data_IF_573119840495
#
_entry.id   IF_573119840495
#
_cell.length_a   1.000
_cell.length_b   1.000
_cell.length_c   1.000
_cell.angle_alpha   90.00
_cell.angle_beta   90.00
_cell.angle_gamma   90.00
#
_symmetry.space_group_name_H-M   'P 1'
#
loop_
_entity.id
_entity.type
_entity.pdbx_description
1 polymer ?
#
# COMPACT_ATOMS: atom_id res chain seq x y z
N UNK A 1 -1.87 12.68 -15.47
CA UNK A 1 -1.05 12.60 -13.77
C UNK A 1 -0.06 13.80 -14.05
N UNK A 2 -0.22 14.81 -14.14
CA UNK A 2 0.87 15.88 -13.84
C UNK A 2 2.10 15.78 -12.97
N UNK A 3 2.84 16.48 -13.23
CA UNK A 3 4.18 16.07 -12.56
C UNK A 3 4.52 16.45 -11.00
N UNK A 4 3.28 15.65 -9.94
CA UNK A 4 3.25 15.90 -8.99
C UNK A 4 4.58 15.45 -8.16
N UNK A 5 5.44 16.07 -7.47
CA UNK A 5 6.53 15.70 -6.81
C UNK A 5 6.30 14.47 -6.11
N UNK A 6 7.08 13.23 -7.19
CA UNK A 6 6.77 11.87 -6.75
C UNK A 6 7.43 11.55 -5.47
N UNK A 7 7.03 11.42 -4.09
CA UNK A 7 7.67 10.63 -2.97
C UNK A 7 8.91 10.31 -2.86
N UNK A 8 9.89 10.14 -2.56
CA UNK A 8 11.30 9.80 -2.67
C UNK A 8 10.88 8.11 -1.75
N UNK A 9 9.93 8.07 -1.01
CA UNK A 9 9.33 7.09 -0.20
C UNK A 9 9.22 6.08 -0.97
N UNK A 10 8.47 6.10 -2.34
CA UNK A 10 8.49 5.17 -3.54
C UNK A 10 9.81 4.05 -3.60
N UNK A 11 10.70 4.68 -3.41
CA UNK A 11 11.90 3.93 -3.76
C UNK A 11 12.76 4.00 -2.56
N UNK A 12 12.74 4.37 -0.92
CA UNK A 12 13.40 3.62 -0.33
C UNK A 12 12.72 3.06 0.57
N UNK A 13 11.06 2.54 0.63
CA UNK A 13 10.62 1.99 1.18
C UNK A 13 10.81 0.44 0.60
N UNK A 14 11.38 -0.20 1.30
CA UNK A 14 11.82 -1.67 1.26
C UNK A 14 11.10 -2.38 0.59
N UNK A 15 9.49 -2.41 1.49
CA UNK A 15 8.52 -3.06 0.53
C UNK A 15 7.75 -2.71 -0.78
N UNK A 16 7.83 -0.84 -0.58
CA UNK A 16 7.55 -1.06 -1.71
C UNK A 16 8.40 -1.23 -3.60
N UNK A 17 9.98 -1.21 -2.79
CA UNK A 17 10.70 -1.67 -3.98
C UNK A 17 10.84 -3.38 -4.50
N UNK A 18 10.56 -3.99 -2.98
CA UNK A 18 10.43 -5.56 -3.25
C UNK A 18 9.22 -5.85 -4.00
N UNK A 19 7.88 -5.28 -3.82
CA UNK A 19 6.46 -5.15 -4.51
C UNK A 19 6.85 -4.76 -5.97
N UNK A 20 7.89 -3.43 -6.46
CA UNK A 20 7.67 -3.71 -7.85
C UNK A 20 9.02 -4.42 -8.49
N UNK A 21 9.72 -4.99 -7.65
CA UNK A 21 10.50 -5.81 -8.36
C UNK A 21 9.95 -7.31 -8.70
N UNK A 22 9.15 -7.40 -7.46
CA UNK A 22 8.20 -8.78 -7.70
C UNK A 22 7.33 -8.69 -9.37
N UNK A 23 6.54 -7.79 -9.24
CA UNK A 23 5.95 -7.12 -10.04
C UNK A 23 6.25 -7.27 -11.54
N UNK A 24 7.67 -6.73 -11.80
CA UNK A 24 8.54 -6.90 -12.91
C UNK A 24 8.90 -8.28 -13.40
N UNK A 25 9.40 -9.25 -12.13
CA UNK A 25 9.50 -10.59 -12.51
C UNK A 25 8.50 -11.10 -13.24
N UNK A 26 7.06 -11.03 -12.57
CA UNK A 26 5.88 -11.43 -13.83
C UNK A 26 5.63 -11.09 -14.42
N UNK A 27 6.22 -10.33 -15.17
CA UNK A 27 5.59 -8.87 -16.13
C UNK A 27 6.19 -9.46 -17.99
N UNK A 28 5.48 -9.30 -18.84
CA UNK A 28 6.70 -9.58 -20.02
C UNK A 28 7.33 -7.86 -20.13
N UNK A 29 8.79 -7.63 -20.04
CA UNK A 29 9.63 -6.44 -20.18
C UNK A 29 9.24 -5.40 -21.32
N UNK A 30 7.98 -5.21 -20.91
CA UNK A 30 7.65 -4.26 -21.80
C UNK A 30 7.42 -2.72 -21.61
N UNK A 31 7.53 -1.75 -22.59
CA UNK A 31 7.30 0.06 -21.88
C UNK A 31 6.55 0.63 -21.16
N UNK A 32 5.57 -0.34 -21.85
CA UNK A 32 3.88 -0.41 -20.82
C UNK A 32 4.09 -0.95 -19.68
N UNK A 33 4.42 -1.65 -19.49
CA UNK A 33 4.44 -2.31 -17.94
C UNK A 33 5.48 -1.65 -16.64
N UNK A 34 6.72 -1.45 -17.55
CA UNK A 34 7.62 -0.34 -16.86
C UNK A 34 6.37 0.70 -15.79
N UNK A 35 6.04 1.76 -17.11
CA UNK A 35 4.92 2.78 -16.71
C UNK A 35 4.21 2.21 -16.00
N UNK A 36 3.13 1.00 -15.84
CA UNK A 36 1.73 1.01 -15.06
C UNK A 36 3.04 0.45 -13.23
N UNK A 37 4.40 -0.33 -13.67
CA UNK A 37 4.87 -0.51 -12.22
C UNK A 37 5.02 0.89 -11.68
N UNK A 38 5.96 1.30 -12.84
CA UNK A 38 5.85 3.06 -11.74
C UNK A 38 5.00 3.83 -10.88
N UNK A 39 3.68 3.59 -12.05
CA UNK A 39 2.73 3.94 -11.16
C UNK A 39 1.87 3.57 -9.88
N UNK A 40 1.98 1.71 -9.69
CA UNK A 40 1.85 1.13 -8.86
C UNK A 40 2.80 1.92 -7.47
N UNK A 41 3.91 1.51 -7.69
CA UNK A 41 4.73 2.69 -6.58
C UNK A 41 4.65 3.61 -6.09
N UNK A 42 4.38 4.12 -7.10
CA UNK A 42 4.24 5.46 -6.51
C UNK A 42 2.61 5.76 -5.64
N UNK A 43 1.65 5.17 -6.52
CA UNK A 43 0.23 5.49 -5.31
C UNK A 43 0.48 4.73 -4.31
N UNK A 44 1.44 3.56 -3.87
CA UNK A 44 2.12 3.27 -2.84
C UNK A 44 2.21 4.61 -1.66
N UNK A 45 3.64 4.87 -2.65
CA UNK A 45 4.00 5.99 -2.06
C UNK A 45 3.44 7.52 -1.27
N UNK A 46 2.75 7.71 -2.09
CA UNK A 46 1.49 8.78 -2.06
C UNK A 46 0.73 8.39 -0.67
N UNK A 47 0.02 6.86 -0.62
CA UNK A 47 -0.79 6.43 0.33
C UNK A 47 0.55 5.99 1.76
N UNK A 48 1.78 5.94 1.45
CA UNK A 48 2.28 5.79 3.01
C UNK A 48 2.73 7.28 3.69
N UNK A 49 2.66 8.49 2.68
CA UNK A 49 2.69 9.76 3.25
C UNK A 49 1.77 9.95 3.65
N UNK A 50 0.02 9.75 3.00
CA UNK A 50 -1.08 9.97 3.73
C UNK A 50 -0.98 9.23 4.92
N UNK A 51 -0.41 8.11 4.80
CA UNK A 51 -0.77 7.23 6.25
C UNK A 51 0.16 7.76 7.71
N UNK A 52 1.46 8.16 6.98
CA UNK A 52 2.44 8.73 7.83
C UNK A 52 1.90 9.85 8.77
N UNK A 53 1.10 11.33 7.57
CA UNK A 53 0.29 12.46 8.31
C UNK A 53 -0.82 11.70 8.94
N UNK A 54 -1.47 10.93 9.11
CA UNK A 54 -2.54 10.39 10.30
C UNK A 54 -2.02 10.02 11.27
N UNK A 55 -0.97 9.48 11.24
CA UNK A 55 -0.30 8.76 12.37
C UNK A 55 1.44 8.88 12.07
N UNK A 56 2.13 9.51 13.07
CA UNK A 56 3.33 9.47 12.69
C UNK A 56 3.99 8.16 13.24
N UNK A 57 3.69 7.48 13.77
CA UNK A 57 4.46 6.06 13.97
C UNK A 57 4.50 4.94 12.53
N UNK A 58 3.81 5.80 11.25
CA UNK A 58 3.37 4.41 9.88
C UNK A 58 4.58 5.38 9.51
N UNK A 59 5.77 4.37 9.16
CA UNK A 59 7.31 4.81 8.59
C UNK A 59 7.39 4.34 7.00
N UNK A 60 6.90 3.32 7.65
CA UNK A 60 6.78 1.46 6.10
C UNK A 60 5.76 1.13 6.31
N UNK A 61 5.38 0.87 4.37
CA UNK A 61 4.39 -0.04 4.45
C UNK A 61 3.73 -1.26 4.99
N UNK A 62 4.78 -1.87 5.25
CA UNK A 62 4.45 -2.67 6.88
C UNK A 62 3.95 -2.51 8.17
N UNK A 63 4.08 -1.02 8.26
CA UNK A 63 3.88 -0.61 9.62
C UNK A 63 2.23 -0.58 9.50
N UNK A 64 1.45 -0.49 8.26
CA UNK A 64 0.46 -0.60 7.83
C UNK A 64 -0.72 -2.22 7.98
N UNK A 65 -0.02 -3.07 7.64
CA UNK A 65 0.29 -4.50 7.98
C UNK A 65 -0.17 -5.36 9.43
N UNK A 66 -0.67 -3.88 9.96
CA UNK A 66 -1.50 -4.33 11.01
C UNK A 66 -2.74 -3.93 11.42
N UNK A 67 -4.38 -5.17 11.87
CA UNK A 67 -5.17 -4.60 12.09
C UNK A 67 -6.06 -3.42 13.05
N UNK A 68 -4.88 -3.28 13.86
CA UNK A 68 -5.40 -1.98 14.06
C UNK A 68 -5.04 -0.32 13.69
N UNK A 69 -4.40 -0.50 13.00
CA UNK A 69 -3.88 0.27 11.96
C UNK A 69 -5.12 0.33 10.65
N UNK A 70 -6.14 -0.73 10.57
CA UNK A 70 -6.57 -0.84 9.21
C UNK A 70 -7.56 0.30 8.96
N UNK A 71 -8.46 0.47 9.95
CA UNK A 71 -9.79 2.19 9.48
C UNK A 71 -8.45 2.90 9.25
N UNK A 72 -7.39 3.14 9.91
CA UNK A 72 -6.56 4.38 9.43
C UNK A 72 -5.81 3.98 7.59
N UNK A 73 -5.28 2.81 7.53
CA UNK A 73 -5.12 2.62 6.05
C UNK A 73 -6.09 3.09 5.01
N UNK A 74 -7.46 2.60 5.40
CA UNK A 74 -8.98 3.23 4.73
C UNK A 74 -8.85 4.60 4.80
N UNK A 75 -9.08 5.40 5.70
CA UNK A 75 -8.91 7.00 5.88
C UNK A 75 -7.95 7.75 4.87
N UNK A 76 -6.51 7.24 5.49
CA UNK A 76 -5.39 7.74 4.54
C UNK A 76 -5.96 7.48 2.61
N UNK A 77 -6.73 5.61 2.68
CA UNK A 77 -6.88 5.90 0.81
C UNK A 77 -8.18 6.79 0.24
N UNK A 78 -9.04 6.84 1.24
CA UNK A 78 -10.30 8.17 1.42
C UNK A 78 -9.68 9.34 1.04
N UNK A 79 -8.60 9.83 1.75
CA UNK A 79 -8.30 10.91 1.47
C UNK A 79 -7.32 11.21 0.07
N UNK A 80 -7.03 10.15 -0.42
CA UNK A 80 -5.46 10.08 -1.70
C UNK A 80 -6.64 10.17 -2.45
N UNK A 81 -7.84 9.29 -2.37
CA UNK A 81 -8.66 9.35 -3.42
C UNK A 81 -10.40 10.36 -3.32
N UNK A 82 -9.82 11.58 -2.80
CA UNK A 82 -10.64 13.08 -2.76
C UNK A 82 -11.64 12.00 -2.13
N UNK A 83 -11.77 11.50 -0.92
CA UNK A 83 -13.17 11.24 -0.90
C UNK A 83 -13.87 12.68 0.03
N UNK A 84 -15.16 12.71 -0.45
CA UNK A 84 -15.92 13.96 0.13
C UNK A 84 -16.91 13.19 1.22
N UNK A 85 -16.31 13.74 2.82
CA UNK A 85 -17.59 13.03 3.52
C UNK A 85 -18.91 13.81 3.45
N UNK A 86 -19.06 14.89 2.64
CA UNK A 86 -20.53 15.37 2.88
C UNK A 86 -21.44 14.36 1.87
N UNK A 87 -20.48 14.24 0.97
CA UNK A 87 -21.38 13.49 -0.40
C UNK A 87 -21.11 11.83 -0.28
N UNK A 88 -20.31 11.50 0.66
CA UNK A 88 -19.88 9.95 0.60
C UNK A 88 -19.47 9.37 -0.43
N UNK A 89 -18.60 10.12 -1.70
CA UNK A 89 -18.31 10.01 -2.99
C UNK A 89 -17.15 10.22 -2.81
N UNK A 90 -16.23 8.69 -4.01
CA UNK A 90 -14.88 9.14 -3.82
C UNK A 90 -15.00 10.15 -5.68
N UNK A 91 -14.00 10.66 -5.50
CA UNK A 91 -13.88 11.55 -6.41
C UNK A 91 -12.70 10.66 -8.13
N UNK A 92 -12.28 9.49 -7.42
CA UNK A 92 -11.31 8.10 -8.20
C UNK A 92 -11.80 7.33 -7.21
N UNK A 93 -12.67 6.51 -7.49
CA UNK A 93 -13.48 5.31 -6.85
C UNK A 93 -12.40 4.04 -7.07
N UNK A 94 -11.98 4.19 -8.54
CA UNK A 94 -11.22 3.30 -9.16
C UNK A 94 -9.79 3.03 -8.39
N UNK A 95 -9.04 4.20 -8.15
CA UNK A 95 -8.11 4.77 -7.97
C UNK A 95 -7.88 3.73 -6.19
N UNK A 96 -8.94 3.89 -5.21
CA UNK A 96 -9.00 3.12 -4.08
C UNK A 96 -9.23 1.24 -4.04
N UNK A 97 -9.83 0.88 -5.47
CA UNK A 97 -9.25 0.15 -5.20
C UNK A 97 -8.29 -0.37 -5.68
N UNK A 98 -7.73 0.19 -6.56
CA UNK A 98 -6.24 -0.10 -7.31
C UNK A 98 -5.22 0.04 -6.02
N UNK A 99 -5.13 0.82 -4.93
CA UNK A 99 -4.52 1.10 -3.63
C UNK A 99 -4.73 -0.40 -2.95
N UNK A 100 -6.07 -0.55 -2.47
CA UNK A 100 -5.92 -1.38 -1.32
C UNK A 100 -5.76 -2.71 -2.40
N UNK A 101 -5.43 -3.05 -3.65
CA UNK A 101 -5.09 -4.21 -4.54
C UNK A 101 -3.10 -4.40 -4.49
N UNK A 102 -3.09 -3.18 -4.83
CA UNK A 102 -1.63 -2.90 -4.13
C UNK A 102 -1.25 -3.49 -2.76
N UNK A 103 -1.83 -2.81 -1.79
CA UNK A 103 -1.60 -2.90 -0.24
C UNK A 103 -2.17 -4.85 0.22
N UNK A 104 -3.31 -5.41 -0.87
CA UNK A 104 -3.16 -6.57 -0.19
C UNK A 104 -1.91 -7.39 -0.69
N UNK A 105 -1.31 -7.25 -2.03
CA UNK A 105 -0.30 -8.02 -2.48
C UNK A 105 1.21 -7.67 -1.76
N UNK A 106 1.46 -6.76 -0.65
CA UNK A 106 2.05 -6.40 0.57
C UNK A 106 2.00 -6.40 1.60
N UNK A 107 0.64 -6.83 1.91
CA UNK A 107 0.31 -7.81 3.00
C UNK A 107 0.71 -8.91 2.42
N UNK A 108 0.65 -9.55 1.40
CA UNK A 108 0.94 -11.30 1.34
C UNK A 108 2.80 -11.29 1.21
N UNK A 109 3.62 -10.14 0.97
CA UNK A 109 4.78 -9.82 0.70
C UNK A 109 5.14 -9.92 2.60
N UNK A 110 4.86 -8.82 3.23
CA UNK A 110 5.54 -9.31 4.52
C UNK A 110 4.84 -10.40 5.60
N UNK A 111 3.60 -11.09 5.05
CA UNK A 111 4.00 -12.37 5.60
C UNK A 111 4.59 -13.57 5.61
N UNK A 112 5.14 -13.53 4.22
CA UNK A 112 6.00 -13.96 3.17
C UNK A 112 7.63 -13.80 4.51
N UNK A 113 7.60 -12.75 4.45
CA UNK A 113 9.07 -12.11 5.03
C UNK A 113 9.10 -12.55 6.72
N UNK A 114 7.94 -12.25 7.23
CA UNK A 114 7.64 -12.48 8.66
C UNK A 114 8.02 -14.18 8.85
N UNK A 115 7.18 -14.79 8.12
CA UNK A 115 7.35 -16.32 8.46
C UNK A 115 8.91 -16.96 7.82
N UNK A 116 9.52 -16.06 7.34
CA UNK A 116 10.92 -16.13 6.82
C UNK A 116 12.00 -16.06 7.80
N UNK A 117 11.50 -14.78 8.48
CA UNK A 117 12.64 -14.34 9.60
C UNK A 117 12.13 -14.88 10.31
N UNK A 118 11.49 -15.68 11.04
CA UNK A 118 10.59 -16.31 12.00
C UNK A 118 10.13 -14.76 13.02
N UNK A 119 10.00 -13.79 12.56
CA UNK A 119 9.36 -12.43 13.80
C UNK A 119 7.46 -12.70 13.59
N UNK A 120 7.44 -12.98 15.11
CA UNK A 120 6.26 -14.24 15.49
C UNK A 120 5.25 -12.51 15.38
N UNK A 121 5.69 -11.54 16.06
CA UNK A 121 4.52 -10.64 15.97
C UNK A 121 4.20 -9.88 14.67
N UNK A 122 5.59 -9.76 13.70
CA UNK A 122 4.90 -9.17 12.38
C UNK A 122 4.23 -10.17 11.56
N UNK A 123 4.22 -11.24 11.98
CA UNK A 123 3.24 -12.58 11.49
C UNK A 123 1.66 -12.73 12.26
N UNK A 124 1.93 -12.43 13.60
CA UNK A 124 0.26 -12.27 14.25
C UNK A 124 -0.18 -10.80 13.48
N UNK A 125 0.16 -9.80 13.37
CA UNK A 125 -0.52 -8.99 12.89
C UNK A 125 -0.29 -9.28 11.48
N UNK A 126 -0.44 -9.64 10.56
CA UNK A 126 -0.10 -9.60 9.10
C UNK A 126 -1.32 -10.87 9.09
N UNK A 127 -1.02 -11.72 9.75
CA UNK A 127 -2.74 -12.90 9.58
C UNK A 127 -3.88 -12.21 10.26
N UNK A 128 -3.46 -11.33 11.12
CA UNK A 128 -5.05 -10.91 11.76
C UNK A 128 -5.42 -9.31 10.96
N UNK A 129 -4.70 -9.32 10.09
CA UNK A 129 -4.96 -8.14 9.19
C UNK A 129 -5.30 -8.64 7.79
N UNK A 130 -5.16 -10.00 7.40
CA UNK A 130 -6.29 -10.96 6.50
C UNK A 130 -7.28 -11.20 7.05
N UNK A 131 -7.55 -11.36 8.02
CA UNK A 131 -8.67 -11.48 8.58
C UNK A 131 -9.91 -10.47 8.76
N UNK A 132 -9.20 -9.16 9.61
CA UNK A 132 -10.07 -8.36 9.20
C UNK A 132 -10.41 -7.43 7.50
N UNK A 133 -9.08 -7.44 6.50
CA UNK A 133 -9.23 -7.50 5.08
C UNK A 133 -10.80 -8.50 4.86
N UNK A 134 -10.65 -9.48 4.93
CA UNK A 134 -11.77 -10.51 4.56
C UNK A 134 -12.59 -10.32 4.58
N UNK A 135 -13.03 -9.91 5.96
CA UNK A 135 -14.65 -9.97 6.43
C UNK A 135 -15.45 -8.17 5.83
N UNK A 136 -14.41 -7.35 5.23
CA UNK A 136 -14.90 -6.15 4.84
C UNK A 136 -15.15 -5.97 3.14
#
# INVERSE_FOLDING_TARGET
>A
MANDEVPIIDRTDRDIVTYGQRQFAKQKQTSHQFSYIRQKMRELGWFLLKAGSVDPEVRHVRDCIDPQKFYLCVSAVQMLCGFDEKTMKYVTPSLANKIGQSLHKVAKQVRIDALSSRDKDLQEKAEHYFIVYKEE
#
